data_IF_072940254486
#
_entry.id   IF_072940254486
#
_cell.length_a   1.000
_cell.length_b   1.000
_cell.length_c   1.000
_cell.angle_alpha   90.00
_cell.angle_beta   90.00
_cell.angle_gamma   90.00
#
_symmetry.space_group_name_H-M   'P 1'
#
loop_
_entity.id
_entity.type
_entity.pdbx_description
1 polymer ?
#
# COMPACT_ATOMS: atom_id res chain seq x y z
N UNK A 1 -11.01 13.95 -18.00
CA UNK A 1 -12.19 14.21 -16.80
C UNK A 1 -13.07 15.52 -17.54
N UNK A 2 -12.45 16.58 -18.72
CA UNK A 2 -13.33 17.54 -18.99
C UNK A 2 -14.37 17.39 -19.70
N UNK A 3 -14.54 15.88 -20.78
CA UNK A 3 -15.42 15.20 -21.46
C UNK A 3 -16.67 14.32 -20.64
N UNK A 4 -16.16 13.79 -19.81
CA UNK A 4 -16.89 13.72 -18.94
C UNK A 4 -16.70 13.85 -17.25
N UNK A 5 -17.65 15.24 -16.52
CA UNK A 5 -17.09 16.03 -15.32
C UNK A 5 -18.08 15.10 -14.40
N UNK A 6 -18.76 14.75 -14.91
CA UNK A 6 -19.60 13.88 -13.68
C UNK A 6 -19.11 12.72 -13.14
N UNK A 7 -18.57 11.87 -13.70
CA UNK A 7 -17.23 10.55 -13.75
C UNK A 7 -16.94 10.60 -12.33
N UNK A 8 -16.62 9.91 -11.48
CA UNK A 8 -15.73 9.14 -10.53
C UNK A 8 -14.41 8.40 -11.21
N UNK A 9 -13.57 9.03 -10.94
CA UNK A 9 -12.09 8.26 -11.60
C UNK A 9 -11.64 7.59 -10.04
N UNK A 10 -10.63 6.65 -9.98
CA UNK A 10 -9.75 6.22 -9.13
C UNK A 10 -8.17 5.97 -9.89
N UNK A 11 -7.48 7.07 -9.56
CA UNK A 11 -6.13 6.64 -10.09
C UNK A 11 -5.46 5.37 -9.05
N UNK A 12 -5.37 4.64 -9.08
CA UNK A 12 -4.96 3.49 -8.38
C UNK A 12 -3.69 3.75 -8.56
N UNK A 13 -2.81 3.21 -7.35
CA UNK A 13 -1.85 2.75 -6.92
C UNK A 13 -0.95 4.03 -7.51
N UNK A 14 -1.26 4.84 -6.64
CA UNK A 14 0.04 6.46 -6.88
C UNK A 14 1.73 6.04 -6.44
N UNK A 15 2.23 6.43 -7.74
CA UNK A 15 3.73 5.82 -7.72
C UNK A 15 4.92 7.12 -7.38
N UNK A 16 4.48 8.80 -8.21
CA UNK A 16 4.90 9.40 -8.32
C UNK A 16 4.24 10.79 -7.53
N UNK A 17 5.27 11.61 -7.54
CA UNK A 17 5.03 13.27 -7.04
C UNK A 17 4.10 13.75 -7.97
N UNK A 18 4.20 13.80 -9.17
CA UNK A 18 3.05 13.87 -10.21
C UNK A 18 1.81 13.74 -9.93
N UNK A 19 1.34 12.65 -9.81
CA UNK A 19 0.28 11.86 -9.69
C UNK A 19 -0.56 11.96 -8.47
N UNK A 20 0.20 12.21 -7.42
CA UNK A 20 -0.08 12.52 -5.74
C UNK A 20 -0.24 14.13 -6.22
N UNK A 21 0.00 15.13 -6.72
CA UNK A 21 -0.02 16.45 -6.66
C UNK A 21 -1.07 16.86 -7.85
N UNK A 22 -1.80 16.04 -8.63
CA UNK A 22 -2.59 15.55 -9.94
C UNK A 22 -4.15 15.07 -8.98
N UNK A 23 -3.75 14.28 -8.23
CA UNK A 23 -5.17 13.83 -7.10
C UNK A 23 -5.48 14.87 -6.20
N UNK A 24 -4.40 15.74 -5.34
CA UNK A 24 -4.66 16.35 -4.43
C UNK A 24 -5.68 17.85 -5.25
N UNK A 25 -4.64 18.64 -6.57
CA UNK A 25 -5.49 19.54 -7.15
C UNK A 25 -6.91 19.15 -8.06
N UNK A 26 -7.21 17.78 -7.78
CA UNK A 26 -8.24 17.80 -8.52
C UNK A 26 -9.63 17.92 -8.25
N UNK A 27 -10.78 17.82 -8.38
CA UNK A 27 -12.52 18.13 -7.55
C UNK A 27 -12.80 16.75 -7.22
N UNK A 28 -13.89 16.91 -6.42
CA UNK A 28 -14.30 15.71 -5.90
C UNK A 28 -14.53 14.50 -6.45
N UNK A 29 -14.89 14.59 -7.96
CA UNK A 29 -14.73 13.29 -8.37
C UNK A 29 -13.51 12.15 -8.31
N UNK A 30 -12.23 12.83 -8.09
CA UNK A 30 -11.02 12.33 -8.17
C UNK A 30 -10.17 11.54 -6.86
N UNK A 31 -10.05 10.28 -7.00
CA UNK A 31 -9.71 10.00 -6.11
C UNK A 31 -8.02 9.21 -6.17
N UNK A 32 -7.21 8.81 -5.38
CA UNK A 32 -6.50 8.25 -5.62
C UNK A 32 -6.36 6.98 -4.59
N UNK A 33 -5.26 5.32 -4.95
CA UNK A 33 -5.12 5.06 -3.55
C UNK A 33 -3.69 4.51 -3.61
N UNK A 34 -3.24 4.28 -2.37
CA UNK A 34 -1.76 4.10 -2.29
C UNK A 34 -1.79 2.96 -1.47
N UNK A 35 -0.55 1.78 -2.32
CA UNK A 35 -0.82 0.80 -1.50
C UNK A 35 0.51 0.83 -0.04
N UNK A 36 0.66 -0.59 0.27
CA UNK A 36 1.92 0.17 1.87
C UNK A 36 3.25 -0.46 1.19
N UNK A 37 3.20 -0.99 -0.07
CA UNK A 37 4.62 -0.98 -0.53
C UNK A 37 5.46 0.19 -1.28
N UNK A 38 4.60 1.21 -1.85
CA UNK A 38 4.71 2.59 -2.25
C UNK A 38 4.96 3.73 -1.26
N UNK A 39 4.42 3.68 0.54
CA UNK A 39 4.46 3.92 1.19
C UNK A 39 5.83 3.62 1.89
N UNK A 40 5.84 2.36 2.10
CA UNK A 40 7.24 1.74 2.97
C UNK A 40 8.67 2.08 2.11
N UNK A 41 8.83 1.92 1.23
CA UNK A 41 10.07 1.89 0.24
C UNK A 41 10.20 2.33 -0.95
N UNK A 42 11.28 2.65 -1.65
CA UNK A 42 11.65 3.50 -2.81
C UNK A 42 12.42 2.06 -3.78
N UNK A 43 12.63 2.61 -4.83
CA UNK A 43 13.75 1.79 -6.07
C UNK A 43 14.72 1.33 -5.61
N UNK A 44 15.42 1.52 -4.61
CA UNK A 44 16.72 1.37 -3.76
C UNK A 44 16.56 -0.22 -3.02
N UNK A 45 15.26 -0.50 -2.81
CA UNK A 45 14.61 -1.64 -1.92
C UNK A 45 15.05 -2.38 -3.21
N UNK A 46 14.80 -2.55 -4.56
CA UNK A 46 14.77 -3.30 -5.52
C UNK A 46 15.74 -3.48 -6.15
N UNK A 47 16.91 -2.44 -6.17
CA UNK A 47 17.91 -2.63 -6.79
C UNK A 47 19.10 -2.59 -5.89
N UNK A 48 19.57 -2.25 -4.87
CA UNK A 48 20.38 -1.30 -4.24
C UNK A 48 21.15 -2.74 -3.42
N UNK A 49 22.26 -3.45 -3.85
CA UNK A 49 23.17 -4.37 -3.60
C UNK A 49 22.91 -5.76 -4.24
N UNK A 50 21.87 -5.43 -5.54
CA UNK A 50 21.01 -6.72 -5.80
C UNK A 50 19.35 -6.61 -6.53
N UNK A 51 18.99 -7.39 -7.61
CA UNK A 51 17.95 -7.25 -7.93
C UNK A 51 17.17 -8.25 -6.66
N UNK A 52 15.74 -7.71 -6.03
CA UNK A 52 14.95 -8.27 -5.32
C UNK A 52 13.95 -8.37 -6.12
N UNK A 53 13.37 -9.72 -6.35
CA UNK A 53 12.21 -10.00 -7.69
C UNK A 53 11.08 -9.30 -6.78
N UNK A 54 11.35 -9.86 -5.51
CA UNK A 54 9.60 -9.58 -4.48
C UNK A 54 8.90 -8.34 -4.29
N UNK A 55 10.03 -6.96 -4.62
CA UNK A 55 10.06 -6.06 -4.75
C UNK A 55 9.62 -4.73 -6.47
N UNK A 56 9.43 -5.85 -7.20
CA UNK A 56 8.66 -5.56 -8.75
C UNK A 56 7.47 -5.55 -8.71
N UNK A 57 6.88 -4.27 -9.06
CA UNK A 57 5.65 -4.12 -9.01
C UNK A 57 5.73 -3.13 -10.29
N UNK A 58 4.00 -3.08 -10.89
CA UNK A 58 3.53 -1.77 -11.27
C UNK A 58 2.68 -1.52 -10.72
N UNK A 59 2.57 0.39 -11.00
CA UNK A 59 3.63 0.76 -11.55
C UNK A 59 5.02 0.56 -10.44
N UNK A 60 6.10 0.43 -11.15
CA UNK A 60 7.45 0.62 -10.43
C UNK A 60 7.78 1.63 -9.52
N UNK A 61 8.18 0.99 -8.12
CA UNK A 61 8.84 1.47 -7.03
C UNK A 61 9.74 3.12 -7.81
N UNK A 62 9.48 3.88 -7.24
CA UNK A 62 10.06 5.11 -7.66
C UNK A 62 10.97 5.82 -6.89
N UNK A 63 11.41 7.06 -7.03
CA UNK A 63 12.25 7.86 -6.56
C UNK A 63 12.09 7.94 -4.98
N UNK A 64 13.20 8.52 -4.06
CA UNK A 64 12.83 8.77 -2.67
C UNK A 64 11.69 9.82 -2.63
N UNK A 65 12.02 11.13 -3.48
CA UNK A 65 10.93 12.10 -3.53
C UNK A 65 9.78 12.15 -3.98
N UNK A 66 9.59 10.92 -4.40
CA UNK A 66 8.22 10.31 -5.31
C UNK A 66 7.75 9.59 -3.76
N UNK A 67 8.31 8.88 -3.16
CA UNK A 67 7.97 8.10 -2.02
C UNK A 67 7.77 9.34 -0.78
N UNK A 68 7.96 10.11 -0.90
CA UNK A 68 8.01 11.14 0.22
C UNK A 68 6.90 12.58 -0.10
N UNK A 69 6.41 12.20 -1.22
CA UNK A 69 5.81 12.76 -2.17
C UNK A 69 4.20 12.08 -1.94
N UNK A 70 4.26 11.22 -1.63
CA UNK A 70 3.01 9.94 -1.33
C UNK A 70 2.81 9.66 0.20
N UNK A 71 3.56 9.84 1.15
CA UNK A 71 3.97 10.05 2.10
C UNK A 71 2.68 11.37 2.69
N UNK A 72 3.42 12.27 2.29
CA UNK A 72 2.64 13.85 2.57
C UNK A 72 1.64 14.17 1.68
N UNK A 73 1.28 14.06 0.75
CA UNK A 73 -0.07 13.78 0.16
C UNK A 73 -0.86 13.10 1.24
N UNK A 74 -0.94 11.97 1.85
CA UNK A 74 -1.59 11.10 2.80
C UNK A 74 -1.39 11.87 4.58
N UNK A 75 -0.08 12.23 4.36
CA UNK A 75 0.01 13.64 6.02
C UNK A 75 -1.30 14.65 6.04
N UNK A 76 -1.47 15.11 4.52
CA UNK A 76 -1.84 16.50 3.90
C UNK A 76 -3.40 16.12 4.92
N UNK A 77 -4.04 15.13 4.80
CA UNK A 77 -5.14 14.46 5.63
C UNK A 77 -6.46 14.40 4.13
N UNK A 78 -6.07 14.63 2.90
CA UNK A 78 -6.94 14.30 1.73
C UNK A 78 -7.64 13.34 2.03
N UNK A 79 -8.94 13.63 1.98
CA UNK A 79 -10.18 12.47 1.76
C UNK A 79 -10.76 11.45 0.71
N UNK A 80 -9.91 11.88 -0.32
CA UNK A 80 -10.13 11.29 -1.57
C UNK A 80 -8.70 10.48 -1.69
N UNK A 81 -7.56 10.26 -0.89
CA UNK A 81 -6.82 9.42 -0.70
C UNK A 81 -7.09 8.03 0.51
N UNK A 82 -7.37 7.07 -0.16
CA UNK A 82 -7.47 5.55 0.72
C UNK A 82 -6.86 4.20 0.54
N UNK A 83 -6.98 3.62 0.83
CA UNK A 83 -5.98 2.32 0.91
C UNK A 83 -6.75 1.62 -0.02
N UNK A 84 -5.65 0.96 -0.94
CA UNK A 84 -5.61 0.48 -2.02
C UNK A 84 -4.26 -0.45 -1.98
N UNK A 85 -4.36 -1.83 -1.71
CA UNK A 85 -3.13 -2.86 -1.46
C UNK A 85 -2.29 -2.87 -2.60
N UNK A 86 -2.97 -2.89 -3.47
CA UNK A 86 -2.26 -3.92 -5.03
C UNK A 86 -1.98 -5.06 -4.30
N UNK A 87 -2.32 -6.03 -3.64
CA UNK A 87 -1.61 -7.47 -3.37
C UNK A 87 -2.02 -8.15 -4.30
N UNK A 88 -0.63 -8.43 -5.09
CA UNK A 88 -0.77 -9.49 -6.49
C UNK A 88 -0.37 -10.28 -5.85
N UNK A 89 -0.25 -11.73 -5.56
CA UNK A 89 0.56 -12.87 -4.87
C UNK A 89 0.73 -13.30 -6.44
N UNK A 90 2.47 -14.02 -6.66
CA UNK A 90 2.77 -15.09 -7.15
C UNK A 90 3.90 -15.73 -6.45
N UNK A 91 3.50 -17.31 -7.32
CA UNK A 91 4.14 -18.53 -6.75
C UNK A 91 6.02 -17.81 -6.86
N UNK A 92 6.69 -18.23 -6.30
CA UNK A 92 8.01 -17.94 -6.12
C UNK A 92 8.62 -17.99 -7.27
N UNK A 93 8.64 -19.08 -8.11
CA UNK A 93 9.11 -19.52 -9.49
C UNK A 93 8.83 -18.52 -10.00
N UNK A 94 7.45 -17.55 -10.26
CA UNK A 94 7.42 -16.75 -11.17
C UNK A 94 8.20 -15.67 -10.29
N UNK A 95 8.65 -15.34 -9.52
CA UNK A 95 9.27 -14.42 -9.14
C UNK A 95 10.67 -14.22 -9.40
N UNK A 96 11.23 -15.62 -9.09
CA UNK A 96 12.91 -15.79 -9.49
C UNK A 96 12.95 -16.52 -10.57
N UNK A 97 12.47 -15.98 -11.73
CA UNK A 97 12.95 -16.17 -12.96
C UNK A 97 13.33 -15.14 -14.36
N UNK A 98 14.04 -15.29 -15.05
CA UNK A 98 14.73 -14.62 -15.96
C UNK A 98 13.35 -13.63 -16.32
N UNK A 99 12.57 -14.07 -16.15
CA UNK A 99 11.42 -12.34 -16.52
C UNK A 99 10.32 -12.65 -15.45
N UNK A 100 10.60 -12.35 -14.54
CA UNK A 100 9.71 -12.41 -12.90
C UNK A 100 8.55 -11.56 -13.37
N UNK A 101 7.45 -11.73 -12.69
CA UNK A 101 6.37 -11.55 -12.55
C UNK A 101 6.13 -10.11 -12.09
N UNK A 102 5.40 -8.88 -12.64
CA UNK A 102 5.65 -7.58 -11.78
C UNK A 102 3.78 -8.05 -10.28
N UNK A 103 4.64 -7.92 -9.30
CA UNK A 103 3.55 -7.96 -8.30
C UNK A 103 3.70 -8.27 -7.01
N UNK A 104 3.54 -7.59 -5.93
CA UNK A 104 3.80 -7.26 -4.11
C UNK A 104 2.85 -8.13 -3.50
N UNK A 105 2.95 -9.04 -2.66
CA UNK A 105 2.01 -9.78 -1.47
C UNK A 105 2.15 -8.97 -0.62
N UNK A 106 1.25 -8.38 -0.18
CA UNK A 106 1.06 -7.21 1.19
C UNK A 106 -0.40 -7.69 2.02
N UNK A 107 -1.29 -8.52 1.02
CA UNK A 107 -2.41 -9.16 2.07
C UNK A 107 -2.12 -9.26 3.08
N UNK A 108 -1.23 -10.41 3.70
CA UNK A 108 -1.14 -10.95 4.50
C UNK A 108 -0.79 -10.20 6.10
N UNK A 109 -0.21 -8.88 5.73
CA UNK A 109 0.12 -7.91 6.74
C UNK A 109 -0.88 -6.83 6.45
N UNK A 110 -1.58 -6.15 5.65
CA UNK A 110 -1.59 -4.95 4.98
C UNK A 110 -2.16 -4.09 5.98
N UNK A 111 -2.55 -4.40 7.11
CA UNK A 111 -3.04 -2.88 8.04
C UNK A 111 -2.23 -2.42 8.92
N UNK A 112 -1.64 -3.92 9.25
CA UNK A 112 0.02 -3.55 9.93
C UNK A 112 1.37 -2.69 9.48
N UNK A 113 1.34 -3.76 7.95
CA UNK A 113 2.42 -2.52 6.84
C UNK A 113 1.81 -0.77 6.83
N UNK A 114 0.70 -0.64 7.12
CA UNK A 114 -0.14 0.96 6.70
C UNK A 114 0.33 1.48 8.11
N UNK A 115 0.18 0.47 9.36
CA UNK A 115 1.02 1.52 10.52
C UNK A 115 2.16 1.29 11.09
N UNK A 116 2.69 0.58 10.52
CA UNK A 116 4.57 1.25 10.08
C UNK A 116 4.38 2.03 9.15
N UNK A 117 4.06 1.96 8.09
CA UNK A 117 4.20 3.53 7.13
C UNK A 117 3.77 4.51 8.04
N UNK A 118 2.47 4.69 8.36
CA UNK A 118 2.41 5.78 9.18
C UNK A 118 2.60 6.11 10.76
N UNK A 119 3.30 5.19 11.51
CA UNK A 119 3.45 5.80 12.44
C UNK A 119 5.00 6.69 12.16
N UNK A 120 5.71 5.90 11.12
CA UNK A 120 6.82 6.11 10.70
C UNK A 120 7.07 7.69 10.36
N UNK A 121 5.57 7.96 9.79
CA UNK A 121 5.68 9.03 8.95
C UNK A 121 5.00 10.38 10.44
N UNK A 122 5.30 9.89 11.11
CA UNK A 122 4.06 10.67 12.57
C UNK A 122 3.16 11.13 12.38
N UNK A 123 1.96 10.05 11.27
CA UNK A 123 0.66 10.55 11.06
C UNK A 123 -0.10 8.99 11.09
N UNK A 124 -0.11 8.19 12.67
CA UNK A 124 -0.86 7.58 12.96
C UNK A 124 -2.55 7.40 13.39
N UNK A 125 -2.27 8.60 13.72
CA UNK A 125 -4.28 9.16 13.98
C UNK A 125 -4.46 9.04 12.57
N UNK A 126 -4.34 9.54 11.43
CA UNK A 126 -4.67 9.31 9.88
C UNK A 126 -4.83 7.69 9.69
N UNK A 127 -5.06 6.68 10.07
CA UNK A 127 -4.70 5.81 9.56
C UNK A 127 -6.29 5.22 9.40
N UNK A 128 -7.22 5.33 10.48
CA UNK A 128 -8.23 4.93 10.58
C UNK A 128 -9.08 5.79 9.17
N UNK A 129 -9.01 6.95 9.16
CA UNK A 129 -9.48 7.59 7.99
C UNK A 129 -9.43 7.36 6.29
N UNK A 130 -8.15 6.72 6.20
CA UNK A 130 -7.47 6.27 5.23
C UNK A 130 -8.33 4.97 4.83
N UNK A 131 -7.88 3.86 5.77
CA UNK A 131 -8.31 2.42 6.36
C UNK A 131 -9.39 2.21 5.64
N UNK A 132 -10.50 2.87 6.41
CA UNK A 132 -12.23 2.80 6.63
C UNK A 132 -12.74 3.57 6.57
N UNK A 133 -12.52 4.94 6.15
CA UNK A 133 -13.60 5.87 5.53
C UNK A 133 -13.42 6.81 4.56
N UNK A 134 -12.88 7.09 4.32
CA UNK A 134 -12.42 7.51 2.85
C UNK A 134 -12.67 7.17 1.41
N UNK A 135 -12.39 6.02 1.64
CA UNK A 135 -12.68 5.01 0.55
C UNK A 135 -14.24 4.80 0.66
N UNK A 136 -14.85 3.80 1.66
CA UNK A 136 -16.63 4.27 1.70
C UNK A 136 -17.30 5.33 0.83
N UNK A 137 -16.33 6.54 1.98
CA UNK A 137 -16.96 7.81 1.69
C UNK A 137 -16.84 8.09 -0.07
N UNK A 138 -16.16 7.94 -0.62
CA UNK A 138 -15.92 8.04 -2.09
C UNK A 138 -16.64 7.11 -2.90
N UNK A 139 -16.69 6.57 -2.74
CA UNK A 139 -17.70 4.97 -3.45
C UNK A 139 -19.34 5.42 -3.43
N UNK A 140 -19.66 6.14 -2.03
CA UNK A 140 -20.91 6.27 -1.93
C UNK A 140 -21.31 5.10 -1.20
N UNK A 141 -20.56 4.69 -0.04
CA UNK A 141 -21.08 3.10 0.35
C UNK A 141 -21.11 3.62 2.12
N UNK A 142 -21.45 2.98 3.29
CA UNK A 142 -21.65 3.29 4.72
C UNK A 142 -20.10 2.75 5.01
N UNK A 143 -19.69 3.16 5.51
CA UNK A 143 -18.01 3.08 6.60
C UNK A 143 -18.84 1.53 7.31
N UNK A 144 -18.04 0.75 7.87
CA UNK A 144 -18.26 -0.92 8.43
C UNK A 144 -18.55 -0.23 9.93
N UNK A 145 -19.17 -1.09 10.78
CA UNK A 145 -19.90 -0.56 11.82
C UNK A 145 -18.71 -1.44 13.19
N UNK A 146 -18.09 -2.61 12.63
CA UNK A 146 -17.15 -2.94 13.38
C UNK A 146 -15.77 -2.87 13.35
N UNK A 147 -14.88 -3.08 14.57
CA UNK A 147 -13.72 -2.39 14.63
C UNK A 147 -12.75 -3.29 14.80
N UNK A 148 -11.29 -3.34 14.23
CA UNK A 148 -10.29 -4.10 14.29
C UNK A 148 -9.22 -3.08 15.73
N UNK A 149 -8.32 -4.03 15.89
CA UNK A 149 -7.47 -3.82 17.13
C UNK A 149 -6.30 -3.26 16.64
N UNK A 150 -5.26 -2.71 16.17
CA UNK A 150 -3.56 -3.06 15.90
C UNK A 150 -2.88 -2.78 17.08
N UNK A 151 -2.08 -3.92 17.87
CA UNK A 151 -1.61 -3.85 18.99
C UNK A 151 0.00 -3.59 18.60
N UNK A 152 0.71 -2.79 19.82
CA UNK A 152 2.06 -2.60 18.87
C UNK A 152 2.40 -3.80 19.56
N UNK A 153 3.32 -4.86 18.50
CA UNK A 153 3.71 -6.17 19.19
C UNK A 153 4.72 -6.34 17.77
N UNK A 154 6.32 -6.40 18.47
CA UNK A 154 7.15 -6.97 17.30
C UNK A 154 7.13 -8.35 16.50
N UNK A 155 7.13 -8.80 15.60
CA UNK A 155 7.07 -10.38 15.20
C UNK A 155 7.76 -10.25 14.07
N UNK A 156 8.02 -11.45 13.41
CA UNK A 156 8.73 -11.33 12.54
C UNK A 156 7.87 -12.06 10.96
N UNK A 157 7.95 -11.30 9.67
CA UNK A 157 7.14 -11.74 8.94
C UNK A 157 7.84 -13.05 8.30
N UNK A 158 7.17 -14.10 8.07
CA UNK A 158 7.77 -15.47 7.56
C UNK A 158 8.32 -15.22 6.45
N UNK A 159 9.47 -16.16 6.07
CA UNK A 159 10.30 -16.26 5.03
C UNK A 159 9.20 -16.49 3.20
N UNK A 160 8.53 -17.33 3.78
CA UNK A 160 7.39 -17.45 2.73
C UNK A 160 5.81 -18.52 3.45
N UNK A 161 4.92 -18.03 2.66
CA UNK A 161 3.67 -18.69 2.96
C UNK A 161 3.09 -19.52 2.15
N UNK A 162 2.66 -20.67 2.33
CA UNK A 162 2.24 -21.92 1.45
C UNK A 162 0.89 -21.28 0.07
N UNK A 163 1.03 -21.20 -0.84
CA UNK A 163 0.38 -20.94 -2.12
C UNK A 163 0.00 -22.03 -3.56
N UNK A 164 -1.06 -22.59 -3.18
CA UNK A 164 -1.36 -23.58 -3.83
C UNK A 164 -0.23 -25.20 -3.86
N UNK A 165 0.30 -25.47 -5.09
CA UNK A 165 1.73 -26.35 -4.60
C UNK A 165 3.16 -25.57 -4.39
N UNK A 166 3.01 -24.56 -4.14
CA UNK A 166 4.16 -23.98 -4.17
C UNK A 166 4.30 -23.02 -3.17
N UNK A 167 4.94 -21.65 -3.08
CA UNK A 167 5.04 -21.28 -1.92
C UNK A 167 5.42 -19.56 -2.23
N UNK A 168 4.65 -18.45 -1.49
CA UNK A 168 4.86 -16.92 -2.15
C UNK A 168 5.49 -15.98 -1.27
N UNK A 169 6.85 -15.62 -1.60
CA UNK A 169 7.18 -14.77 -0.73
C UNK A 169 6.71 -13.41 0.03
N UNK A 170 6.15 -13.14 0.32
CA UNK A 170 5.24 -11.76 1.56
C UNK A 170 6.55 -10.59 1.38
N UNK A 171 6.01 -9.38 1.33
CA UNK A 171 6.12 -8.03 1.22
C UNK A 171 6.72 -7.75 2.59
N UNK A 172 8.09 -7.66 2.50
CA UNK A 172 8.88 -7.67 3.86
C UNK A 172 9.66 -8.57 4.92
N UNK A 173 9.19 -10.10 3.87
CA UNK A 173 9.77 -11.25 4.59
C UNK A 173 10.58 -11.13 5.29
N UNK A 174 11.23 -11.91 6.49
CA UNK A 174 12.46 -11.66 7.42
C UNK A 174 12.14 -10.93 7.99
N UNK A 175 11.75 -9.51 7.56
CA UNK A 175 11.91 -8.67 8.50
C UNK A 175 10.75 -8.30 9.47
N UNK A 176 11.42 -7.35 10.64
CA UNK A 176 10.32 -7.26 11.75
C UNK A 176 9.16 -6.16 11.38
N UNK A 177 8.07 -6.51 12.20
CA UNK A 177 6.73 -5.09 11.82
C UNK A 177 6.60 -5.06 13.44
N UNK A 178 5.99 -4.03 13.66
CA UNK A 178 6.10 -3.37 14.61
C UNK A 178 4.35 -3.61 15.22
N UNK A 179 3.39 -3.31 14.61
CA UNK A 179 2.15 -3.51 14.51
C UNK A 179 1.54 -4.72 14.29
N UNK A 180 0.48 -5.49 14.94
CA UNK A 180 0.16 -6.92 14.96
C UNK A 180 -1.59 -6.38 15.00
N UNK A 181 -2.40 -7.30 14.00
CA UNK A 181 -3.69 -7.20 14.26
C UNK A 181 -3.78 -8.14 15.31
N UNK A 182 -4.68 -7.64 16.61
CA UNK A 182 -5.19 -8.42 17.59
C UNK A 182 -5.91 -9.86 16.95
N UNK A 183 -5.86 -11.24 17.40
CA UNK A 183 -6.97 -11.99 17.54
C UNK A 183 -7.86 -11.19 18.21
N UNK A 184 -9.15 -11.31 17.22
CA UNK A 184 -10.35 -11.62 18.49
C UNK A 184 -10.16 -12.51 19.50
N UNK A 185 -10.30 -11.61 20.81
CA UNK A 185 -10.66 -12.86 21.81
C UNK A 185 -12.12 -13.63 21.63
#
# INVERSE_FOLDING_TARGET
LESAPGLKVVLEHLTTKEAARFVLDAGPNVAGTITPHHLLVNRNALLAGGIRPHYYCLPILKTEEDRLALVDAVRSGCDRLFLGSDSAPHSQPNKECACGSAGVYSAHAALELYADAFEKAGMLHRLDAFASVNGPTFYGLPPNSERVTLRQTEWTVPMSIPFGDDFVVPFMAGNKARWKLATSP
#
